data_IF_570731425642
#
_entry.id   IF_570731425642
#
_cell.length_a   1.000
_cell.length_b   1.000
_cell.length_c   1.000
_cell.angle_alpha   90.00
_cell.angle_beta   90.00
_cell.angle_gamma   90.00
#
_symmetry.space_group_name_H-M   'P 1'
#
loop_
_entity.id
_entity.type
_entity.pdbx_description
1 polymer ?
#
# COMPACT_ATOMS: atom_id res chain seq x y z
N UNK A 1 69.21 -19.69 -22.25
CA UNK A 1 67.54 -20.44 -22.23
C UNK A 1 66.84 -19.39 -21.41
N UNK A 2 65.89 -18.62 -21.87
CA UNK A 2 65.39 -17.64 -21.04
C UNK A 2 64.06 -18.32 -20.76
N UNK A 3 63.73 -18.51 -18.87
CA UNK A 3 62.49 -19.25 -18.74
C UNK A 3 61.88 -17.90 -18.17
N UNK A 4 60.28 -18.00 -18.63
CA UNK A 4 59.90 -16.95 -18.54
C UNK A 4 58.61 -17.82 -17.32
N UNK A 5 58.19 -16.48 -15.97
CA UNK A 5 57.70 -16.97 -15.40
C UNK A 5 56.22 -16.03 -15.87
N UNK A 6 54.90 -17.31 -15.80
CA UNK A 6 54.09 -16.57 -15.99
C UNK A 6 53.41 -16.08 -14.44
N UNK A 7 52.87 -15.12 -14.59
CA UNK A 7 52.21 -13.60 -13.55
C UNK A 7 51.12 -14.44 -13.58
N UNK A 8 50.56 -15.07 -13.22
CA UNK A 8 48.78 -15.23 -13.14
C UNK A 8 47.81 -13.98 -12.58
N UNK A 9 47.93 -12.85 -12.74
CA UNK A 9 46.45 -11.82 -12.40
C UNK A 9 45.34 -12.74 -12.21
N UNK A 10 44.89 -13.06 -11.07
CA UNK A 10 43.38 -13.51 -11.02
C UNK A 10 42.53 -12.06 -11.02
N UNK A 11 41.42 -11.68 -11.96
CA UNK A 11 40.77 -10.88 -12.27
C UNK A 11 39.66 -11.31 -11.40
N UNK A 12 39.50 -10.76 -10.29
CA UNK A 12 38.11 -10.45 -9.49
C UNK A 12 36.64 -9.70 -9.94
N UNK A 13 35.78 -11.04 -10.93
CA UNK A 13 34.84 -10.22 -11.42
C UNK A 13 33.69 -10.02 -10.49
N UNK A 14 33.33 -9.07 -9.69
CA UNK A 14 32.49 -8.42 -8.81
C UNK A 14 31.56 -8.89 -9.77
N UNK A 15 30.17 -9.69 -9.74
CA UNK A 15 28.81 -9.58 -9.94
C UNK A 15 28.28 -8.59 -9.13
N UNK A 16 27.69 -7.67 -9.84
CA UNK A 16 26.91 -6.72 -9.37
C UNK A 16 25.06 -7.29 -9.69
N UNK A 17 24.39 -7.95 -8.78
CA UNK A 17 23.17 -8.66 -9.02
C UNK A 17 22.72 -7.47 -8.92
N UNK A 18 21.48 -6.68 -10.09
CA UNK A 18 20.88 -5.42 -10.53
C UNK A 18 19.97 -5.70 -8.88
N UNK A 19 20.29 -4.81 -7.84
CA UNK A 19 18.75 -4.96 -6.89
C UNK A 19 17.73 -4.60 -7.01
N UNK A 20 16.62 -4.66 -7.59
CA UNK A 20 15.30 -4.33 -7.52
C UNK A 20 15.09 -3.53 -7.10
N UNK A 21 15.54 -1.90 -7.26
CA UNK A 21 15.10 -1.19 -6.33
C UNK A 21 13.64 -0.64 -6.30
N UNK A 22 13.14 -0.98 -5.43
CA UNK A 22 11.81 -0.38 -5.36
C UNK A 22 11.30 1.19 -5.51
N UNK A 23 11.26 1.58 -6.73
CA UNK A 23 11.26 2.88 -6.74
C UNK A 23 9.86 3.42 -6.49
N UNK A 24 9.11 3.01 -6.08
CA UNK A 24 8.03 3.12 -6.08
C UNK A 24 6.83 2.92 -4.96
N UNK A 25 6.46 3.36 -4.78
CA UNK A 25 4.91 3.73 -3.46
C UNK A 25 3.84 2.68 -3.95
N UNK A 26 3.65 1.35 -2.35
CA UNK A 26 3.36 0.32 -2.76
C UNK A 26 2.44 0.13 -1.67
N UNK A 27 1.58 -0.44 -2.11
CA UNK A 27 0.80 -0.61 -0.63
C UNK A 27 1.39 -2.29 -0.35
N UNK A 28 1.88 -2.57 1.00
CA UNK A 28 2.48 -3.78 1.29
C UNK A 28 1.45 -4.41 2.49
N UNK A 29 0.54 -3.85 3.16
CA UNK A 29 -0.53 -4.32 4.33
C UNK A 29 -1.49 -3.02 4.03
N UNK A 30 -2.60 -3.74 4.74
CA UNK A 30 -3.86 -3.47 4.77
C UNK A 30 -4.19 -4.12 6.73
N UNK A 31 -5.04 -3.14 7.40
CA UNK A 31 -5.88 -3.72 8.23
C UNK A 31 -7.42 -3.06 8.02
N UNK A 32 -8.56 -3.74 7.70
CA UNK A 32 -9.16 -4.89 7.33
C UNK A 32 -7.80 -4.95 6.18
N UNK A 33 -7.31 -6.73 5.88
CA UNK A 33 -6.31 -6.76 4.86
C UNK A 33 -7.60 -7.47 3.46
N UNK A 34 -6.84 -6.94 2.61
CA UNK A 34 -7.54 -7.42 1.61
C UNK A 34 -8.24 -8.51 1.04
N UNK A 35 -9.64 -8.91 0.60
CA UNK A 35 -10.49 -9.51 0.71
C UNK A 35 -10.90 -10.37 2.08
N UNK A 36 -10.48 -9.60 3.12
CA UNK A 36 -10.70 -10.48 4.81
C UNK A 36 -12.13 -9.80 5.20
N UNK A 37 -12.53 -10.93 6.19
CA UNK A 37 -13.84 -10.62 6.93
C UNK A 37 -13.84 -9.97 8.19
N UNK A 38 -14.20 -8.99 8.91
CA UNK A 38 -13.77 -8.64 9.92
C UNK A 38 -15.17 -7.81 10.36
N UNK A 39 -14.92 -7.64 12.13
CA UNK A 39 -15.87 -7.27 12.59
C UNK A 39 -15.86 -5.63 13.41
N UNK A 40 -16.42 -5.23 13.75
CA UNK A 40 -16.58 -3.91 14.58
C UNK A 40 -15.43 -2.64 14.06
N UNK A 41 -15.40 -2.72 13.04
CA UNK A 41 -14.76 -2.25 11.94
C UNK A 41 -14.83 -0.38 12.38
N UNK A 42 -13.62 0.29 12.92
CA UNK A 42 -13.50 1.44 13.08
C UNK A 42 -12.78 2.54 12.23
N UNK A 43 -11.92 1.80 11.61
CA UNK A 43 -10.74 2.48 11.04
C UNK A 43 -10.11 1.38 9.99
N UNK A 44 -9.59 1.72 9.03
CA UNK A 44 -9.16 1.37 7.80
C UNK A 44 -7.37 1.32 7.93
N UNK A 45 -6.45 0.94 8.64
CA UNK A 45 -5.03 0.94 8.45
C UNK A 45 -4.17 0.47 7.22
N UNK A 46 -3.45 1.59 6.54
CA UNK A 46 -2.49 0.91 5.36
C UNK A 46 -1.12 1.08 5.42
N UNK A 47 -0.67 0.23 5.16
CA UNK A 47 1.08 0.69 5.16
C UNK A 47 1.90 0.12 3.96
N UNK A 48 2.84 0.95 3.84
CA UNK A 48 3.16 1.46 2.80
C UNK A 48 4.40 0.84 2.43
N UNK A 49 5.41 0.46 1.63
CA UNK A 49 6.64 -0.04 1.67
C UNK A 49 7.67 1.22 1.63
N UNK A 50 7.46 2.62 1.36
CA UNK A 50 8.22 3.60 1.94
C UNK A 50 7.67 5.00 2.26
N UNK A 51 8.33 6.19 2.89
CA UNK A 51 7.46 6.92 3.07
C UNK A 51 7.02 8.17 1.91
N UNK A 52 5.23 8.13 2.51
CA UNK A 52 5.01 9.26 1.28
C UNK A 52 5.01 10.72 1.44
N UNK A 53 4.98 11.67 0.39
CA UNK A 53 4.60 12.91 0.40
C UNK A 53 3.39 13.45 1.21
N UNK A 54 3.18 13.33 2.07
CA UNK A 54 1.75 13.50 2.94
C UNK A 54 1.11 14.71 2.16
N UNK A 55 1.36 15.59 1.57
CA UNK A 55 0.27 16.13 0.51
C UNK A 55 -0.10 15.85 -0.49
N UNK A 56 0.01 14.69 -0.65
CA UNK A 56 -0.34 13.69 -2.29
C UNK A 56 -0.87 12.22 -1.80
N UNK A 57 -1.41 12.20 -0.96
CA UNK A 57 -1.99 11.08 -0.34
C UNK A 57 -3.77 11.76 -0.52
N UNK A 58 -4.78 10.77 -1.58
CA UNK A 58 -5.77 10.55 -1.46
C UNK A 58 -6.20 8.98 -1.13
N UNK A 59 -7.09 9.05 -0.41
CA UNK A 59 -7.68 7.95 -0.47
C UNK A 59 -8.90 7.97 0.32
N UNK A 60 -9.68 7.24 -0.31
CA UNK A 60 -11.39 7.07 -0.04
C UNK A 60 -12.06 5.86 0.09
N UNK A 61 -12.83 5.38 1.23
CA UNK A 61 -13.77 4.30 1.54
C UNK A 61 -14.79 4.84 0.97
N UNK A 62 -15.54 3.32 0.44
CA UNK A 62 -16.84 3.63 -0.28
C UNK A 62 -17.43 2.14 0.15
N UNK A 63 -18.90 2.41 -0.04
CA UNK A 63 -19.39 1.09 0.56
C UNK A 63 -20.26 0.44 -0.86
N UNK A 64 -19.84 -0.56 -1.52
CA UNK A 64 -20.28 -1.48 -2.73
C UNK A 64 -21.18 -2.21 -2.40
N UNK A 65 -21.93 -2.92 -1.53
CA UNK A 65 -22.76 -3.82 -0.96
C UNK A 65 -23.28 -3.98 0.28
N UNK A 66 -24.84 -3.74 0.74
CA UNK A 66 -24.82 -4.06 2.05
C UNK A 66 -26.03 -5.33 2.09
N UNK A 67 -26.38 -5.90 3.04
CA UNK A 67 -27.21 -6.81 3.21
C UNK A 67 -28.94 -6.01 3.08
N UNK A 68 -29.84 -7.01 2.23
CA UNK A 68 -30.73 -6.64 2.21
C UNK A 68 -31.05 -5.50 0.73
N UNK A 69 -29.85 -4.90 0.65
CA UNK A 69 -30.24 -3.86 -0.86
C UNK A 69 -28.80 -4.46 -1.91
N UNK A 70 -29.57 -5.00 -2.92
CA UNK A 70 -28.43 -5.29 -4.05
C UNK A 70 -27.91 -4.06 -5.00
N UNK A 71 -26.89 -4.42 -5.71
CA UNK A 71 -26.79 -3.21 -6.47
C UNK A 71 -27.24 -1.68 -6.22
N UNK A 72 -26.85 -1.37 -4.64
CA UNK A 72 -26.99 0.09 -4.47
C UNK A 72 -25.67 0.49 -5.61
N UNK A 73 -25.97 2.19 -5.63
CA UNK A 73 -24.45 2.30 -6.17
C UNK A 73 -23.52 2.76 -5.16
N UNK A 74 -22.15 2.98 -5.83
CA UNK A 74 -20.97 3.13 -4.65
C UNK A 74 -21.80 4.04 -3.54
N UNK A 75 -21.60 4.35 -2.15
CA UNK A 75 -21.94 5.21 -1.16
C UNK A 75 -20.63 5.45 -0.44
N UNK A 76 -20.31 6.67 -0.99
CA UNK A 76 -19.11 7.79 0.36
C UNK A 76 -19.05 7.08 1.68
N UNK A 77 -18.21 6.79 2.07
CA UNK A 77 -18.19 6.59 3.75
C UNK A 77 -17.61 7.89 4.25
N UNK A 78 -18.24 8.46 4.96
CA UNK A 78 -17.35 9.87 5.38
C UNK A 78 -15.87 9.60 6.24
N UNK A 79 -14.58 9.68 6.37
CA UNK A 79 -13.51 8.98 7.40
C UNK A 79 -13.00 10.37 6.93
N UNK A 80 -11.86 10.45 8.50
CA UNK A 80 -10.90 11.14 8.20
C UNK A 80 -9.48 10.64 7.87
N UNK A 81 -8.50 10.98 7.39
CA UNK A 81 -7.42 10.67 7.19
C UNK A 81 -5.96 11.29 8.03
N UNK A 82 -5.31 10.30 8.32
CA UNK A 82 -4.17 10.87 8.83
C UNK A 82 -3.26 9.60 8.54
N UNK A 83 -1.35 10.53 8.64
CA UNK A 83 -0.73 10.05 7.97
C UNK A 83 0.25 9.52 9.64
N UNK A 84 0.92 8.17 9.59
CA UNK A 84 1.53 7.63 10.47
C UNK A 84 2.99 8.90 10.99
N UNK A 85 3.38 8.81 11.97
CA UNK A 85 4.57 9.52 11.86
C UNK A 85 5.71 8.89 11.80
N UNK A 86 5.72 7.27 10.73
CA UNK A 86 6.80 6.87 10.09
C UNK A 86 6.33 7.48 8.68
N UNK A 87 5.86 8.20 8.47
CA UNK A 87 5.77 8.72 6.97
C UNK A 87 4.80 7.40 6.07
N UNK A 88 4.84 5.83 6.60
CA UNK A 88 4.73 4.75 5.92
C UNK A 88 3.36 3.82 6.62
N UNK A 89 2.38 4.63 6.85
CA UNK A 89 1.21 4.17 7.26
C UNK A 89 -0.08 5.72 7.30
N UNK A 90 -0.92 5.11 6.82
CA UNK A 90 -2.49 5.45 6.94
C UNK A 90 -2.69 5.49 7.26
N UNK A 91 -4.26 5.88 8.09
CA UNK A 91 -5.28 5.60 8.84
C UNK A 91 -6.70 6.31 8.04
N UNK A 92 -7.19 5.58 7.80
CA UNK A 92 -8.96 5.83 7.54
C UNK A 92 -9.53 5.73 8.91
N UNK A 93 -10.22 6.79 9.32
CA UNK A 93 -10.84 6.60 10.45
C UNK A 93 -12.25 7.28 10.38
N UNK A 94 -13.47 6.15 10.57
CA UNK A 94 -14.64 6.70 10.19
C UNK A 94 -15.61 7.12 11.24
N UNK A 95 -16.65 7.99 11.31
CA UNK A 95 -17.29 8.64 11.90
C UNK A 95 -17.67 7.99 12.99
N UNK A 96 -18.33 6.94 12.52
CA UNK A 96 -19.12 5.92 13.22
C UNK A 96 -18.64 4.15 12.61
N UNK A 97 -19.01 3.40 13.45
CA UNK A 97 -18.27 1.79 12.83
C UNK A 97 -19.11 1.38 11.67
N UNK A 98 -18.42 0.88 11.09
CA UNK A 98 -19.07 0.45 9.38
C UNK A 98 -20.00 -0.81 10.08
N UNK A 99 -21.14 -0.40 9.13
CA UNK A 99 -22.13 -1.36 9.18
C UNK A 99 -22.01 -2.84 8.60
N UNK A 100 -22.72 -4.02 8.49
CA UNK A 100 -22.50 -4.80 7.84
C UNK A 100 -22.29 -4.60 6.37
N UNK A 101 -21.41 -5.30 5.38
CA UNK A 101 -21.13 -5.24 4.14
C UNK A 101 -20.21 -5.08 3.47
N UNK A 102 -19.82 -5.21 1.97
CA UNK A 102 -18.53 -4.97 1.10
C UNK A 102 -18.21 -3.27 1.49
N UNK A 103 -16.92 -3.21 1.36
CA UNK A 103 -16.33 -1.80 1.28
C UNK A 103 -15.47 -1.82 0.22
N UNK A 104 -15.10 -0.74 -0.41
CA UNK A 104 -13.78 -0.42 -1.09
C UNK A 104 -12.85 0.56 -0.82
N UNK A 105 -11.26 0.14 -0.58
CA UNK A 105 -10.45 1.23 -0.40
C UNK A 105 -10.07 1.47 -1.27
N UNK A 106 -9.97 3.00 -2.15
CA UNK A 106 -8.67 3.15 -3.19
C UNK A 106 -7.99 4.40 -2.63
N UNK A 107 -6.61 4.02 -2.80
CA UNK A 107 -5.75 4.95 -2.32
C UNK A 107 -4.83 5.41 -3.68
N UNK A 108 -4.27 6.80 -3.57
CA UNK A 108 -3.24 7.23 -4.51
C UNK A 108 -2.03 7.97 -3.97
N UNK A 109 -0.59 8.39 -4.17
CA UNK A 109 0.20 8.71 -3.25
C UNK A 109 1.80 8.97 -4.06
N UNK A 110 2.20 9.99 -4.24
CA UNK A 110 3.64 9.71 -4.72
C UNK A 110 4.89 9.90 -3.40
N UNK A 111 5.95 9.05 -3.79
CA UNK A 111 7.03 8.21 -2.67
C UNK A 111 8.33 9.25 -3.22
N UNK A 112 9.61 9.29 -2.83
CA UNK A 112 10.71 9.89 -2.97
C UNK A 112 10.62 10.05 -4.72
N UNK A 113 10.27 9.23 -5.55
CA UNK A 113 10.56 9.38 -6.85
C UNK A 113 9.91 10.42 -7.33
N UNK A 114 8.63 11.45 -6.69
CA UNK A 114 7.32 11.96 -7.26
C UNK A 114 6.26 11.36 -8.37
N UNK A 115 6.53 10.15 -8.45
CA UNK A 115 5.69 9.32 -9.10
C UNK A 115 4.92 8.98 -8.75
N UNK A 116 3.26 9.32 -8.91
CA UNK A 116 2.46 8.52 -8.12
C UNK A 116 1.54 7.45 -8.27
N UNK A 117 1.35 6.81 -7.41
CA UNK A 117 0.99 5.63 -7.70
C UNK A 117 -0.27 5.21 -6.87
N UNK A 118 -0.90 3.88 -7.18
CA UNK A 118 -2.27 3.94 -6.44
C UNK A 118 -2.95 2.55 -6.53
N UNK A 119 -3.45 2.07 -6.01
CA UNK A 119 -4.63 0.78 -6.05
C UNK A 119 -5.66 1.15 -5.59
N UNK A 120 -6.48 -0.36 -5.66
CA UNK A 120 -7.74 -0.63 -4.67
C UNK A 120 -7.76 -2.03 -4.24
N UNK A 121 -8.35 -2.20 -3.06
CA UNK A 121 -8.85 -3.35 -2.70
C UNK A 121 -10.32 -3.28 -1.80
N UNK A 122 -10.84 -4.45 -1.45
CA UNK A 122 -12.17 -4.27 -1.35
C UNK A 122 -11.83 -5.38 0.31
N UNK A 123 -12.93 -5.23 1.10
CA UNK A 123 -13.23 -6.37 2.70
C UNK A 123 -14.22 -6.32 2.96
N UNK A 124 -15.08 -6.95 3.65
CA UNK A 124 -16.02 -6.95 3.94
C UNK A 124 -16.22 -7.15 5.81
N UNK A 125 -17.24 -6.46 6.13
CA UNK A 125 -17.98 -5.95 7.22
C UNK A 125 -18.90 -7.17 7.89
N UNK A 126 -19.05 -7.89 8.96
CA UNK A 126 -19.69 -9.01 9.15
C UNK A 126 -20.37 -8.14 10.95
#
# INVERSE_FOLDING_TARGET
MKSFLPAATAALALLLTPVAAGAHAKLVASTPAANATASKVTSVNLRFNEKLIASTVKAELVMTGMPGMANHAPMKIPATSSMGKDGKSLTLTAKRALVPGTYKVTWSAAGADTHRMGSEFSFTVK
#
